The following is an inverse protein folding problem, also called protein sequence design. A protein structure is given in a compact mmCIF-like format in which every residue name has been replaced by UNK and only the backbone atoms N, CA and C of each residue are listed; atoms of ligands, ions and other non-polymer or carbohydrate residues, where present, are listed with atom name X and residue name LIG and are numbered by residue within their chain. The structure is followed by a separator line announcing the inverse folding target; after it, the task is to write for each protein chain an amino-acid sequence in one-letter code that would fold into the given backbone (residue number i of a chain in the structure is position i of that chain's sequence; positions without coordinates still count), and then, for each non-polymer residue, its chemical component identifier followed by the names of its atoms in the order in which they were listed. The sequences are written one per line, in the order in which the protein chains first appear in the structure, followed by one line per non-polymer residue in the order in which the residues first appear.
data_IF_894731345023
#
_entry.id   IF_894731345023
#
_cell.length_a   1.000
_cell.length_b   1.000
_cell.length_c   1.000
_cell.angle_alpha   90.00
_cell.angle_beta   90.00
_cell.angle_gamma   90.00
#
_symmetry.space_group_name_H-M   'P 1'
#
loop_
_entity.id
_entity.type
_entity.pdbx_description
1 polymer ?
#
# COMPACT_ATOMS: atom_id res chain seq x y z
N UNK A 1 36.31 1.95 24.05
CA UNK A 1 36.60 1.65 22.44
C UNK A 1 35.02 1.19 21.35
N UNK A 2 34.20 0.97 21.57
CA UNK A 2 33.29 0.91 21.20
C UNK A 2 32.47 2.08 20.26
N UNK A 3 32.39 3.21 21.12
CA UNK A 3 31.71 4.91 20.97
C UNK A 3 32.94 5.46 19.63
N UNK A 4 34.08 5.10 19.87
CA UNK A 4 34.65 5.70 19.00
C UNK A 4 34.85 4.94 17.00
N UNK A 5 33.65 4.40 16.81
CA UNK A 5 33.76 4.35 15.78
C UNK A 5 32.35 4.42 15.54
N UNK A 6 31.36 5.15 16.05
CA UNK A 6 29.87 6.17 15.70
C UNK A 6 30.18 7.38 14.98
N UNK A 7 30.78 7.13 14.08
CA UNK A 7 31.31 8.84 13.31
C UNK A 7 30.85 8.68 11.75
N UNK A 8 31.52 9.69 11.25
CA UNK A 8 30.70 9.98 9.87
C UNK A 8 31.76 9.00 9.42
N UNK A 9 32.83 8.42 8.98
CA UNK A 9 33.43 7.52 8.44
C UNK A 9 33.23 6.15 8.28
N UNK A 10 32.44 5.75 9.79
CA UNK A 10 31.98 4.51 10.06
C UNK A 10 30.49 4.94 8.58
N UNK A 11 29.53 5.68 8.96
CA UNK A 11 28.24 6.15 8.12
C UNK A 11 28.60 5.98 6.86
N UNK A 12 29.60 6.20 6.34
CA UNK A 12 30.57 5.99 4.91
C UNK A 12 30.43 4.96 4.58
N UNK A 13 31.33 4.28 4.91
CA UNK A 13 31.20 2.46 5.39
C UNK A 13 29.84 2.13 4.99
N UNK A 14 29.10 2.19 5.68
CA UNK A 14 28.01 1.81 5.54
C UNK A 14 26.94 1.85 4.52
N UNK A 15 27.34 2.64 4.04
CA UNK A 15 26.30 3.28 2.76
C UNK A 15 27.29 2.68 1.42
N UNK A 16 28.40 2.65 1.48
CA UNK A 16 28.92 1.58 0.54
C UNK A 16 28.71 0.52 0.66
N UNK A 17 28.69 -0.04 2.00
CA UNK A 17 27.65 -2.01 2.12
C UNK A 17 26.60 -1.74 1.26
N UNK A 18 25.91 -1.18 1.97
CA UNK A 18 24.39 -1.01 1.65
C UNK A 18 24.18 -0.65 0.08
N UNK A 19 25.19 0.09 -0.34
CA UNK A 19 25.07 0.17 -2.08
C UNK A 19 25.22 -1.25 -2.61
N UNK A 20 26.35 -2.09 -1.86
CA UNK A 20 26.50 -3.33 -2.87
C UNK A 20 25.03 -4.28 -2.56
N UNK A 21 24.73 -4.29 -1.08
CA UNK A 21 23.76 -5.19 -0.68
C UNK A 21 22.75 -4.90 0.14
N UNK A 22 21.45 -4.52 -0.37
CA UNK A 22 21.07 -3.62 1.09
C UNK A 22 20.12 -5.02 2.14
N UNK A 23 20.21 -5.96 1.71
CA UNK A 23 19.96 -7.04 2.64
C UNK A 23 20.04 -7.80 3.53
N UNK A 24 22.07 -6.82 3.81
CA UNK A 24 22.23 -7.04 5.19
C UNK A 24 21.97 -6.19 6.57
N UNK A 25 20.94 -6.48 7.04
CA UNK A 25 20.10 -6.13 8.14
C UNK A 25 21.12 -5.52 9.38
N UNK A 26 22.34 -6.19 9.25
CA UNK A 26 23.13 -5.53 10.42
C UNK A 26 23.63 -4.66 10.25
N UNK A 27 23.97 -4.01 8.94
CA UNK A 27 24.74 -3.09 8.31
C UNK A 27 23.41 -1.63 9.14
N UNK A 28 22.21 -2.10 8.75
CA UNK A 28 21.34 -1.10 8.69
C UNK A 28 21.62 -0.91 10.52
N UNK A 29 21.36 -1.91 11.57
CA UNK A 29 21.03 -1.85 12.69
C UNK A 29 22.96 -0.87 12.77
N UNK A 30 23.51 -0.79 12.51
CA UNK A 30 25.08 0.12 12.86
C UNK A 30 24.93 1.28 12.24
N UNK A 31 24.47 0.97 11.21
CA UNK A 31 23.80 2.47 10.45
C UNK A 31 23.00 3.75 11.48
N UNK A 32 21.96 2.95 11.61
CA UNK A 32 20.54 3.56 12.91
C UNK A 32 21.67 3.46 14.11
N UNK A 33 22.46 2.78 14.88
CA UNK A 33 23.41 3.46 16.16
C UNK A 33 24.52 4.20 15.76
N UNK A 34 24.84 4.54 14.85
CA UNK A 34 26.05 5.73 14.43
C UNK A 34 25.05 7.01 13.89
N UNK A 35 23.86 7.42 13.54
CA UNK A 35 22.69 8.59 13.21
C UNK A 35 22.21 8.54 15.06
N UNK A 36 22.01 7.42 15.65
CA UNK A 36 21.29 8.17 16.70
C UNK A 36 22.25 8.56 17.87
N UNK A 37 23.77 8.05 17.77
CA UNK A 37 24.59 8.71 18.39
C UNK A 37 25.03 10.02 18.06
N UNK A 38 25.44 10.49 16.66
CA UNK A 38 25.54 11.84 16.24
C UNK A 38 24.40 12.78 16.32
N UNK A 39 22.77 12.19 16.67
CA UNK A 39 21.90 13.33 16.11
C UNK A 39 21.84 13.73 18.00
N UNK A 40 22.75 13.10 18.81
CA UNK A 40 21.97 13.18 20.59
C UNK A 40 22.42 15.05 20.58
N UNK A 41 23.69 15.55 19.98
CA UNK A 41 24.23 16.88 20.16
C UNK A 41 24.17 18.28 19.55
N UNK A 42 23.31 17.38 18.38
CA UNK A 42 23.07 18.44 17.30
C UNK A 42 21.89 19.26 16.77
N UNK A 43 21.77 20.22 16.17
CA UNK A 43 20.16 20.89 16.23
C UNK A 43 19.03 20.37 15.18
N UNK A 44 17.98 20.39 15.53
CA UNK A 44 17.07 19.65 14.57
C UNK A 44 16.95 20.14 13.13
N UNK A 45 17.95 21.03 12.49
CA UNK A 45 17.91 21.19 11.33
C UNK A 45 18.74 20.35 10.75
N UNK A 46 19.92 20.04 11.44
CA UNK A 46 20.83 19.44 11.05
C UNK A 46 20.24 18.27 11.03
N UNK A 47 19.39 17.38 12.21
CA UNK A 47 19.02 15.93 11.84
C UNK A 47 18.06 16.12 10.67
N UNK A 48 17.10 17.17 10.78
CA UNK A 48 16.33 17.16 9.42
C UNK A 48 17.56 16.77 8.00
N UNK A 49 17.96 17.71 7.97
CA UNK A 49 19.45 17.56 6.65
C UNK A 49 19.25 15.63 6.77
N UNK A 50 20.01 15.44 7.44
CA UNK A 50 20.99 13.50 7.53
C UNK A 50 19.70 13.18 7.26
N UNK A 51 18.41 13.13 7.83
CA UNK A 51 17.32 12.48 7.52
C UNK A 51 17.26 12.40 6.32
N UNK A 52 16.83 13.67 5.34
CA UNK A 52 17.03 13.64 3.86
C UNK A 52 18.06 13.31 3.20
N UNK A 53 19.26 12.79 3.66
CA UNK A 53 20.24 12.18 2.98
C UNK A 53 19.77 10.84 2.73
N UNK A 54 19.40 10.03 4.16
CA UNK A 54 18.70 8.85 4.35
C UNK A 54 17.55 8.46 3.86
N UNK A 55 16.62 9.39 3.63
CA UNK A 55 15.52 9.06 2.50
C UNK A 55 16.15 9.45 0.70
N UNK A 56 17.03 10.07 0.48
CA UNK A 56 17.39 10.21 -0.82
C UNK A 56 18.54 8.48 -0.51
N UNK A 57 19.27 8.19 -0.01
CA UNK A 57 19.89 6.36 -0.06
C UNK A 57 18.61 5.53 -0.13
N UNK A 58 18.24 6.00 0.83
CA UNK A 58 16.47 4.57 0.52
C UNK A 58 15.90 4.79 -0.93
N UNK A 59 15.66 5.40 -1.17
CA UNK A 59 15.10 6.11 -2.41
C UNK A 59 16.22 5.70 -3.73
N UNK A 60 17.08 5.53 -3.58
CA UNK A 60 18.19 5.03 -4.57
C UNK A 60 18.14 3.40 -5.10
N UNK A 61 18.28 3.01 -3.65
CA UNK A 61 18.24 1.61 -3.03
C UNK A 61 17.28 0.58 -3.53
N UNK A 62 15.53 1.29 -3.73
CA UNK A 62 14.77 0.89 -3.93
C UNK A 62 14.38 0.57 -5.30
N UNK A 63 15.41 1.47 -6.55
CA UNK A 63 15.21 1.64 -7.67
C UNK A 63 15.90 0.20 -7.61
N UNK A 64 16.57 -0.67 -7.09
CA UNK A 64 17.71 -1.71 -7.28
C UNK A 64 16.86 -2.88 -7.02
N UNK A 65 16.24 -2.41 -5.59
CA UNK A 65 15.85 -3.59 -4.24
C UNK A 65 14.08 -3.34 -4.16
N UNK A 66 13.48 -3.08 -4.54
CA UNK A 66 12.19 -2.81 -4.58
C UNK A 66 11.20 -3.28 -3.55
N UNK A 67 11.43 -4.31 -3.07
CA UNK A 67 10.72 -6.00 -2.89
C UNK A 67 11.60 -5.79 -0.88
N UNK A 68 12.79 -5.25 -1.13
CA UNK A 68 13.97 -5.32 0.56
C UNK A 68 13.47 -4.38 1.64
N UNK A 69 12.44 -5.56 2.72
CA UNK A 69 12.15 -5.63 4.10
C UNK A 69 12.74 -4.06 4.62
N UNK A 70 14.37 -4.57 4.61
CA UNK A 70 15.47 -3.69 5.69
C UNK A 70 15.22 -2.10 4.77
N UNK A 71 15.30 -1.99 3.35
CA UNK A 71 14.84 -0.65 2.97
C UNK A 71 13.61 0.16 3.29
N UNK A 72 12.86 -0.57 3.16
CA UNK A 72 11.45 0.07 3.84
C UNK A 72 11.53 0.07 5.14
N UNK A 73 11.66 -0.51 6.05
CA UNK A 73 12.07 -0.42 7.61
C UNK A 73 12.98 0.65 7.85
N UNK A 74 13.72 1.16 7.37
CA UNK A 74 15.27 1.88 7.22
C UNK A 74 14.14 3.41 6.94
N UNK A 75 13.52 3.31 6.12
CA UNK A 75 13.10 4.36 5.36
C UNK A 75 11.87 5.09 6.58
N UNK A 76 11.04 3.92 7.17
CA UNK A 76 9.79 3.94 8.24
C UNK A 76 10.45 4.48 9.41
N UNK A 77 11.74 4.33 10.09
CA UNK A 77 12.54 4.59 10.80
C UNK A 77 13.38 6.00 10.76
N UNK A 78 13.79 6.17 9.75
CA UNK A 78 14.21 7.91 9.26
C UNK A 78 12.94 8.84 9.78
N UNK A 79 11.62 8.71 9.04
CA UNK A 79 10.76 9.30 9.20
C UNK A 79 10.74 9.78 10.54
N UNK A 80 10.27 8.66 11.52
CA UNK A 80 10.17 7.91 12.53
C UNK A 80 10.80 9.59 13.39
N UNK A 81 12.13 9.64 13.44
CA UNK A 81 13.49 9.91 13.81
C UNK A 81 13.51 11.54 13.24
N UNK A 82 12.75 11.76 12.29
CA UNK A 82 13.02 12.97 11.32
C UNK A 82 12.26 14.34 11.81
N UNK A 83 12.51 15.64 12.26
CA UNK A 83 11.71 16.39 12.41
C UNK A 83 10.39 17.03 12.23
N UNK A 84 10.82 16.90 10.83
CA UNK A 84 9.63 17.22 9.91
C UNK A 84 9.69 16.91 8.72
N UNK A 85 8.79 15.24 8.66
CA UNK A 85 8.59 14.49 8.24
C UNK A 85 7.71 14.83 6.94
N UNK A 86 8.49 14.89 5.53
CA UNK A 86 7.06 15.37 4.07
C UNK A 86 6.75 14.06 4.03
N UNK A 87 5.08 13.87 4.59
CA UNK A 87 4.17 13.02 4.17
C UNK A 87 4.03 13.06 2.33
N UNK A 88 4.11 13.74 2.42
CA UNK A 88 3.52 14.18 0.78
C UNK A 88 4.00 13.91 -0.31
N UNK A 89 5.61 13.88 -0.20
CA UNK A 89 6.31 13.25 -0.56
C UNK A 89 6.55 11.62 -0.91
N UNK A 90 6.41 11.13 0.42
CA UNK A 90 6.13 10.30 0.75
C UNK A 90 5.27 9.29 0.25
N UNK A 91 3.71 10.05 -0.72
CA UNK A 91 2.90 10.00 -0.88
C UNK A 91 3.01 9.60 -3.05
N UNK A 92 3.96 10.32 -3.01
CA UNK A 92 4.33 10.94 -4.62
C UNK A 92 5.66 9.68 -4.77
N UNK A 93 6.25 9.45 -3.93
CA UNK A 93 7.42 8.02 -4.25
C UNK A 93 5.92 6.82 -4.15
N UNK A 94 5.38 6.80 -3.14
CA UNK A 94 4.21 5.60 -3.43
C UNK A 94 3.38 5.13 -4.80
N UNK A 95 2.83 6.89 -5.10
CA UNK A 95 2.53 6.59 -5.88
C UNK A 95 3.70 5.55 -7.80
N UNK A 96 4.35 6.26 -7.47
CA UNK A 96 5.43 6.38 -8.83
C UNK A 96 6.10 4.78 -8.50
N UNK A 97 6.37 4.06 -7.31
CA UNK A 97 6.50 2.59 -7.43
C UNK A 97 5.43 2.21 -7.29
N UNK A 98 4.12 2.29 -7.00
CA UNK A 98 2.99 1.67 -7.15
C UNK A 98 2.41 1.33 -8.46
N UNK A 99 2.85 2.30 -9.05
CA UNK A 99 2.65 2.47 -10.79
C UNK A 99 3.63 1.28 -11.35
N UNK A 100 4.85 1.43 -10.87
CA UNK A 100 5.97 0.47 -11.67
C UNK A 100 5.78 -1.23 -11.28
N UNK A 101 5.25 -1.08 -9.97
CA UNK A 101 4.57 -2.45 -9.60
C UNK A 101 3.31 -2.59 -9.10
N UNK A 102 2.48 -2.57 -9.37
CA UNK A 102 0.88 -2.33 -8.50
C UNK A 102 0.34 -3.54 -7.50
N UNK A 103 1.78 -4.29 -7.47
CA UNK A 103 1.30 -5.53 -6.83
C UNK A 103 2.32 -6.00 -5.37
N UNK A 104 3.64 -5.02 -6.21
CA UNK A 104 4.39 -4.76 -4.47
C UNK A 104 3.80 -4.48 -2.83
N UNK A 105 3.72 -5.18 -2.37
CA UNK A 105 3.24 -5.80 -1.00
C UNK A 105 3.91 -4.77 -0.01
N UNK A 106 4.95 -4.52 -0.22
CA UNK A 106 5.77 -4.04 0.77
C UNK A 106 5.32 -2.07 0.55
N UNK A 107 5.35 -1.45 -0.78
CA UNK A 107 4.60 -0.38 -0.92
C UNK A 107 3.24 -0.31 -0.84
N UNK A 108 2.06 -1.11 -0.59
CA UNK A 108 1.09 -1.50 -0.07
C UNK A 108 1.25 -1.21 1.60
N UNK A 109 1.84 -1.68 2.28
CA UNK A 109 1.90 -1.60 3.53
C UNK A 109 2.79 -0.63 3.79
N UNK A 110 3.66 0.18 2.99
CA UNK A 110 4.27 1.21 3.72
C UNK A 110 3.45 2.84 3.12
N UNK A 111 2.58 2.37 2.54
CA UNK A 111 0.92 3.45 1.80
C UNK A 111 0.44 3.39 3.12
N UNK A 112 0.01 2.22 3.89
CA UNK A 112 -1.17 2.18 5.36
C UNK A 112 -0.32 2.64 5.83
N UNK A 113 1.00 2.81 6.45
CA UNK A 113 1.81 3.30 7.16
C UNK A 113 1.77 4.71 7.35
N UNK A 114 2.13 5.27 6.04
CA UNK A 114 2.32 6.85 5.72
C UNK A 114 0.94 7.53 5.53
N UNK A 115 -0.23 7.01 5.43
CA UNK A 115 -1.55 7.38 5.24
C UNK A 115 -1.79 7.71 6.59
N UNK A 116 -1.63 6.59 8.11
CA UNK A 116 -1.51 6.77 9.34
C UNK A 116 -1.20 7.57 10.40
N UNK A 117 0.05 8.35 9.64
CA UNK A 117 1.13 9.74 9.93
C UNK A 117 0.19 10.77 9.43
N UNK A 118 -0.48 10.81 8.14
CA UNK A 118 -1.43 11.85 8.00
C UNK A 118 -2.66 12.60 8.55
N UNK A 119 -2.97 12.89 9.37
CA UNK A 119 -3.73 13.33 10.66
C UNK A 119 -4.80 14.11 9.37
N UNK A 120 -4.66 14.69 8.27
CA UNK A 120 -5.32 15.49 7.23
C UNK A 120 -6.46 14.75 6.62
N UNK A 121 -5.31 13.49 6.26
CA UNK A 121 -5.95 12.57 5.24
C UNK A 121 -7.27 11.61 5.60
N UNK A 122 -8.23 11.76 4.92
CA UNK A 122 -9.57 10.62 5.10
C UNK A 122 -9.93 9.73 4.79
N UNK A 123 -10.17 8.63 5.19
CA UNK A 123 -10.48 7.27 4.75
C UNK A 123 -10.99 7.53 2.77
N UNK A 124 -11.80 8.19 2.75
CA UNK A 124 -12.60 8.53 1.37
C UNK A 124 -11.28 8.70 0.54
N UNK A 125 -10.24 9.76 0.73
CA UNK A 125 -9.51 9.63 -0.14
C UNK A 125 -8.47 8.34 -0.75
N UNK A 126 -8.69 7.48 0.50
CA UNK A 126 -8.05 6.01 0.04
C UNK A 126 -8.99 5.12 -0.60
N UNK A 127 -10.12 5.01 -0.28
CA UNK A 127 -10.94 4.40 -1.07
C UNK A 127 -11.60 5.08 -2.45
N UNK A 128 -11.08 6.28 -2.78
CA UNK A 128 -10.70 6.76 -4.53
C UNK A 128 -9.81 6.46 -4.91
N UNK A 129 -8.20 6.39 -4.12
CA UNK A 129 -7.00 5.91 -4.68
C UNK A 129 -7.65 4.49 -4.90
N UNK A 130 -7.69 3.60 -4.26
CA UNK A 130 -8.09 1.97 -4.95
C UNK A 130 -8.47 2.09 -6.05
N UNK A 131 -9.82 2.64 -5.46
CA UNK A 131 -10.35 2.78 -7.32
C UNK A 131 -9.66 3.05 -8.39
N UNK A 132 -8.83 4.16 -8.48
CA UNK A 132 -8.06 4.46 -9.42
C UNK A 132 -7.01 3.41 -9.83
N UNK A 133 -6.21 2.83 -9.04
CA UNK A 133 -5.49 1.31 -8.64
C UNK A 133 -6.00 0.47 -9.76
N UNK A 134 -7.57 0.29 -9.31
CA UNK A 134 -8.51 -0.74 -10.06
C UNK A 134 -8.67 -0.52 -11.11
N UNK A 135 -8.87 0.86 -11.48
CA UNK A 135 -9.04 1.00 -12.97
C UNK A 135 -8.08 1.23 -14.08
N UNK A 136 -7.08 1.35 -13.36
CA UNK A 136 -5.52 1.27 -14.34
C UNK A 136 -5.24 -0.11 -14.50
N UNK A 137 -5.85 -1.20 -13.52
CA UNK A 137 -5.13 -2.66 -13.77
C UNK A 137 -6.20 -3.70 -12.95
N UNK A 138 -7.15 -4.40 -13.60
CA UNK A 138 -8.49 -4.92 -12.65
C UNK A 138 -7.83 -6.25 -11.96
N UNK A 139 -6.67 -6.92 -12.31
CA UNK A 139 -5.73 -7.72 -11.73
C UNK A 139 -4.87 -7.38 -10.60
N UNK A 140 -5.15 -5.88 -9.99
CA UNK A 140 -4.64 -5.99 -9.07
C UNK A 140 -5.62 -6.06 -7.78
N UNK A 141 -4.89 -7.46 -6.99
CA UNK A 141 -5.62 -7.73 -5.85
C UNK A 141 -4.52 -6.98 -4.68
N UNK A 142 -3.73 -6.23 -4.63
CA UNK A 142 -4.11 -5.46 -3.49
C UNK A 142 -4.59 -4.04 -3.00
N UNK A 143 -4.52 -3.38 -4.51
CA UNK A 143 -6.29 -2.51 -4.58
C UNK A 143 -7.23 -2.76 -3.84
N UNK A 144 -7.97 -4.20 -4.51
CA UNK A 144 -8.92 -4.35 -4.29
C UNK A 144 -9.17 -5.29 -2.67
N UNK A 145 -7.91 -5.63 -1.91
CA UNK A 145 -7.91 -5.97 -0.81
C UNK A 145 -7.75 -4.78 0.18
N UNK A 146 -7.14 -3.67 -0.25
CA UNK A 146 -7.20 -2.46 0.52
C UNK A 146 -8.38 -1.78 0.38
N UNK A 147 -9.29 -1.89 -0.78
CA UNK A 147 -10.90 -1.35 -0.69
C UNK A 147 -11.00 -2.20 0.43
N UNK A 148 -11.45 -3.31 0.51
CA UNK A 148 -12.40 -4.29 1.17
C UNK A 148 -12.20 -3.47 2.58
N UNK A 149 -10.71 -3.64 3.11
CA UNK A 149 -10.52 -2.90 4.45
C UNK A 149 -10.88 -1.78 5.20
N UNK A 150 -10.65 -0.75 3.64
CA UNK A 150 -11.25 0.54 3.99
C UNK A 150 -12.66 0.47 4.06
N UNK A 151 -13.41 -0.27 3.43
CA UNK A 151 -15.26 -0.13 3.15
C UNK A 151 -15.95 -0.23 4.77
N UNK A 152 -15.42 -0.71 5.26
CA UNK A 152 -16.33 -0.81 6.71
C UNK A 152 -16.05 0.04 7.63
N UNK A 153 -14.83 0.81 7.23
CA UNK A 153 -14.82 2.30 8.20
C UNK A 153 -15.60 3.52 7.27
N UNK A 154 -15.80 3.55 6.16
CA UNK A 154 -16.44 4.64 5.41
C UNK A 154 -17.80 3.95 5.42
N UNK A 155 -18.30 2.86 5.36
CA UNK A 155 -19.60 3.07 4.97
C UNK A 155 -20.38 2.37 6.31
N UNK A 156 -20.81 3.21 7.22
CA UNK A 156 -21.12 2.59 8.73
C UNK A 156 -22.63 2.60 8.65
N UNK A 157 -23.14 3.29 7.94
CA UNK A 157 -24.70 3.55 7.99
C UNK A 157 -25.19 2.41 7.02
N UNK A 158 -26.42 1.80 7.26
CA UNK A 158 -26.81 1.17 6.52
C UNK A 158 -27.20 1.22 4.96
N UNK A 159 -27.82 2.30 4.69
CA UNK A 159 -28.14 2.63 3.45
C UNK A 159 -27.13 3.33 2.61
N UNK A 160 -26.05 4.14 3.21
CA UNK A 160 -24.58 4.22 2.50
C UNK A 160 -23.98 3.10 1.98
N UNK A 161 -24.03 1.68 2.88
CA UNK A 161 -23.27 0.93 2.95
C UNK A 161 -23.88 -0.11 1.73
N UNK A 162 -25.39 -0.29 2.16
CA UNK A 162 -26.18 -0.80 0.36
C UNK A 162 -25.88 0.14 -0.87
N UNK A 163 -25.66 1.26 -0.94
CA UNK A 163 -25.28 1.59 -2.03
C UNK A 163 -24.22 1.54 -2.35
N UNK A 164 -23.02 1.64 -1.72
CA UNK A 164 -21.63 1.45 -2.02
C UNK A 164 -21.42 -0.18 -2.41
N UNK A 165 -22.49 -1.05 -1.90
CA UNK A 165 -22.24 -2.34 -2.38
C UNK A 165 -22.75 -2.64 -4.00
N UNK A 166 -24.05 -1.77 -4.15
CA UNK A 166 -24.25 -1.83 -5.68
C UNK A 166 -23.06 -0.93 -6.42
N UNK A 167 -22.44 -0.25 -6.36
CA UNK A 167 -21.28 0.95 -7.07
C UNK A 167 -20.48 0.03 -7.05
N UNK A 168 -20.10 -0.90 -5.66
CA UNK A 168 -18.56 -1.72 -6.43
C UNK A 168 -18.82 -2.93 -6.86
N UNK A 169 -20.37 -4.12 -6.88
CA UNK A 169 -20.57 -4.51 -7.67
C UNK A 169 -20.69 -4.23 -9.35
N UNK A 170 -20.71 -3.25 -9.89
CA UNK A 170 -20.88 -2.99 -10.89
C UNK A 170 -19.44 -2.38 -11.62
N UNK A 171 -18.46 -2.16 -10.48
CA UNK A 171 -16.73 -1.92 -10.97
C UNK A 171 -16.25 -3.40 -11.11
N UNK A 172 -16.93 -4.45 -10.36
CA UNK A 172 -16.51 -5.62 -10.48
C UNK A 172 -17.04 -6.24 -11.74
N UNK A 173 -18.42 -6.27 -12.16
CA UNK A 173 -18.69 -6.99 -13.16
C UNK A 173 -18.13 -6.24 -14.59
N UNK A 174 -17.92 -4.99 -14.53
CA UNK A 174 -16.82 -4.18 -15.63
C UNK A 174 -15.37 -5.13 -15.58
N UNK A 175 -14.64 -5.59 -14.08
CA UNK A 175 -14.01 -5.91 -14.40
C UNK A 175 -13.86 -7.73 -14.77
N UNK A 176 -14.64 -8.07 -14.47
CA UNK A 176 -14.44 -9.60 -14.52
C UNK A 176 -14.99 -9.71 -15.96
N UNK A 177 -15.74 -8.75 -16.80
CA UNK A 177 -16.13 -9.33 -18.03
C UNK A 177 -14.76 -9.07 -18.68
N UNK A 178 -13.65 -8.02 -18.23
CA UNK A 178 -12.52 -7.74 -19.01
C UNK A 178 -11.52 -8.59 -18.98
N UNK A 179 -11.64 -9.07 -17.98
CA UNK A 179 -10.28 -10.28 -17.40
C UNK A 179 -11.30 -11.38 -16.14
N UNK A 180 -12.28 -12.21 -17.06
CA UNK A 180 -12.87 -13.44 -16.79
C UNK A 180 -12.26 -14.32 -16.05
N UNK A 181 -10.92 -14.27 -16.08
CA UNK A 181 -9.88 -15.45 -15.39
C UNK A 181 -8.93 -15.26 -14.26
N UNK A 182 -9.32 -13.50 -14.11
CA UNK A 182 -8.05 -13.11 -13.02
C UNK A 182 -9.21 -13.70 -11.78
N UNK A 183 -8.28 -13.76 -10.60
CA UNK A 183 -9.58 -14.37 -9.47
C UNK A 183 -9.76 -12.79 -8.38
N UNK A 184 -9.16 -11.48 -8.58
CA UNK A 184 -8.88 -10.74 -7.64
C UNK A 184 -10.16 -10.22 -7.83
N UNK A 185 -10.67 -9.83 -8.50
CA UNK A 185 -12.47 -9.41 -8.85
C UNK A 185 -13.55 -10.10 -8.17
N UNK A 186 -13.18 -11.48 -8.00
CA UNK A 186 -14.09 -12.56 -7.75
C UNK A 186 -14.20 -12.52 -6.54
N UNK A 187 -12.78 -12.91 -5.96
CA UNK A 187 -12.77 -12.72 -4.91
C UNK A 187 -13.40 -11.93 -3.61
N UNK A 188 -13.32 -10.24 -4.42
CA UNK A 188 -13.75 -8.98 -4.18
C UNK A 188 -15.44 -9.03 -3.90
N UNK A 189 -15.84 -9.86 -5.22
CA UNK A 189 -17.27 -9.69 -5.44
C UNK A 189 -18.16 -10.53 -3.67
N UNK A 190 -17.20 -11.79 -3.84
CA UNK A 190 -17.63 -12.61 -3.21
C UNK A 190 -17.70 -12.16 -1.51
N UNK A 191 -16.47 -10.83 -1.02
CA UNK A 191 -16.53 -10.40 0.04
C UNK A 191 -17.63 -9.63 0.05
N UNK A 192 -17.88 -8.87 -1.05
CA UNK A 192 -19.25 -7.43 -1.04
C UNK A 192 -20.49 -8.29 -0.55
N UNK A 193 -20.82 -9.48 -1.30
CA UNK A 193 -22.30 -10.51 -1.25
C UNK A 193 -21.95 -10.93 0.37
N UNK A 194 -21.24 -11.64 0.82
CA UNK A 194 -20.96 -11.66 2.47
C UNK A 194 -21.33 -10.23 3.04
N UNK A 195 -21.37 -9.16 2.27
CA UNK A 195 -21.78 -8.10 3.30
C UNK A 195 -23.33 -7.32 3.26
N UNK A 196 -24.06 -7.96 2.05
CA UNK A 196 -25.56 -7.62 2.06
C UNK A 196 -26.22 -8.16 2.82
N UNK A 197 -26.63 -7.19 3.82
CA UNK A 197 -27.67 -7.46 5.01
C UNK A 197 -29.05 -8.76 4.71
N UNK A 198 -29.08 -8.96 5.74
CA UNK A 198 -30.37 -9.93 5.48
C UNK A 198 -31.76 -8.96 4.98
N UNK A 199 -31.80 -7.78 5.74
CA UNK A 199 -33.02 -7.50 4.70
C UNK A 199 -32.48 -7.10 3.41
N UNK A 200 -31.85 -6.94 2.56
CA UNK A 200 -31.13 -7.10 0.76
C UNK A 200 -31.67 -8.61 0.94
N UNK A 201 -31.15 -9.70 1.42
CA UNK A 201 -31.33 -10.81 1.25
C UNK A 201 -32.91 -11.23 0.91
N UNK A 202 -33.94 -10.54 1.34
CA UNK A 202 -35.31 -10.53 1.22
C UNK A 202 -35.67 -9.55 0.22
N UNK A 203 -34.89 -8.95 -0.32
CA UNK A 203 -35.48 -8.30 -1.29
C UNK A 203 -34.97 -9.37 -2.90
N UNK A 204 -34.30 -10.28 -2.79
CA UNK A 204 -34.22 -10.81 -3.52
C UNK A 204 -33.33 -10.51 -5.31
N UNK A 205 -32.91 -9.33 -5.47
CA UNK A 205 -32.63 -8.51 -6.81
C UNK A 205 -31.58 -8.65 -6.65
N UNK A 206 -30.36 -8.55 -6.03
CA UNK A 206 -29.17 -8.58 -5.88
C UNK A 206 -28.19 -9.80 -6.29
N UNK A 207 -28.54 -10.98 -5.41
CA UNK A 207 -28.59 -12.03 -5.98
C UNK A 207 -29.10 -13.20 -7.47
N UNK A 208 -30.50 -12.15 -8.02
CA UNK A 208 -30.89 -12.61 -9.13
C UNK A 208 -29.90 -11.91 -9.98
N UNK A 209 -29.46 -10.81 -10.25
CA UNK A 209 -28.93 -9.77 -10.78
C UNK A 209 -27.53 -10.24 -10.97
N UNK A 210 -26.63 -10.76 -9.83
CA UNK A 210 -25.54 -11.34 -9.65
C UNK A 210 -25.47 -12.65 -10.55
N UNK A 211 -26.06 -13.84 -10.47
CA UNK A 211 -26.77 -14.75 -10.76
C UNK A 211 -26.62 -14.72 -12.26
N UNK A 212 -27.84 -13.83 -12.61
CA UNK A 212 -28.09 -13.40 -14.32
C UNK A 212 -26.24 -13.26 -15.19
N UNK A 213 -25.88 -12.54 -14.27
CA UNK A 213 -24.70 -11.99 -14.70
C UNK A 213 -24.10 -12.77 -14.94
N UNK A 214 -23.67 -13.97 -13.94
CA UNK A 214 -22.55 -14.78 -13.44
C UNK A 214 -22.94 -15.95 -15.04
N UNK A 215 -23.97 -16.12 -15.03
CA UNK A 215 -25.20 -17.23 -16.38
C UNK A 215 -24.41 -16.39 -17.48
N UNK A 216 -24.70 -15.49 -17.74
CA UNK A 216 -24.18 -14.86 -19.13
C UNK A 216 -22.89 -14.68 -19.61
N UNK A 217 -22.05 -14.47 -18.53
CA UNK A 217 -20.53 -14.62 -18.80
C UNK A 217 -20.05 -15.81 -19.22
N UNK A 218 -20.85 -17.29 -18.24
CA UNK A 218 -20.52 -18.50 -18.58
C UNK A 218 -20.84 -19.05 -19.80
N UNK A 219 -21.77 -17.86 -20.87
CA UNK A 219 -22.50 -18.32 -21.82
C UNK A 219 -21.09 -17.69 -22.73
N UNK A 220 -20.98 -16.67 -22.32
CA UNK A 220 -20.00 -16.12 -23.55
C UNK A 220 -18.18 -16.75 -23.34
N UNK A 221 -17.84 -16.80 -21.95
CA UNK A 221 -16.93 -17.20 -21.62
C UNK A 221 -16.37 -18.46 -20.89
N UNK A 222 -16.59 -20.04 -21.33
CA UNK A 222 -17.13 -21.31 -20.96
C UNK A 222 -15.84 -21.62 -19.56
N UNK A 223 -14.87 -20.66 -20.39
CA UNK A 223 -13.22 -20.72 -19.21
C UNK A 223 -13.02 -20.04 -18.58
N UNK A 224 -14.28 -18.85 -18.29
CA UNK A 224 -14.47 -18.17 -16.77
C UNK A 224 -13.97 -18.63 -15.88
N UNK A 225 -13.64 -17.76 -14.16
CA UNK A 225 -13.58 -18.64 -13.01
C UNK A 225 -14.64 -19.00 -12.09
N UNK A 226 -16.13 -18.33 -13.16
CA UNK A 226 -17.25 -18.64 -12.56
C UNK A 226 -17.79 -19.49 -11.93
N UNK A 227 -17.00 -20.79 -12.35
CA UNK A 227 -17.52 -22.10 -11.43
C UNK A 227 -16.87 -22.88 -10.52
#
# INVERSE_FOLDING_TARGET
RAHSKLDNESLQVTTTLLTQNPEFYTIWNFRRDILVHMHKEIEPDQVQTDCEIELRLTEQLLQGAPKSYWVWNHRRWTLQHMPNPSWERELKLLDYMLDLDARNFHGWDYRRYVVAEIKTRKPQQEFEYTLNKINQNFSNYSAWHYRSKLFPWIFIDPKSCNTAISQDLEIVRNAVFTEPADQSAWLYQRWLLGKVSTQMMQSNSVWQEELSFIEQLSEIEPDSKCK
#
